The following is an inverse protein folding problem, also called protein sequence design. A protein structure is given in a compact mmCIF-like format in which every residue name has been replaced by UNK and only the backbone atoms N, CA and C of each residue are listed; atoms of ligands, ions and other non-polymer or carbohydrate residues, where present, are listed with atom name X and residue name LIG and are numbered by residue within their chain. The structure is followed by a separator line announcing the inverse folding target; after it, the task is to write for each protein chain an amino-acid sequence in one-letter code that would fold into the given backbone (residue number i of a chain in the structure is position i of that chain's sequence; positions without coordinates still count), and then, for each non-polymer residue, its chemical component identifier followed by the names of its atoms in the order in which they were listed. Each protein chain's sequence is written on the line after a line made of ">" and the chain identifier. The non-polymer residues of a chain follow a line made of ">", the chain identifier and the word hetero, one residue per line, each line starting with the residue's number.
data_IF_946500243949
#
_entry.id   IF_946500243949
#
_cell.length_a   1.000
_cell.length_b   1.000
_cell.length_c   1.000
_cell.angle_alpha   90.00
_cell.angle_beta   90.00
_cell.angle_gamma   90.00
#
_symmetry.space_group_name_H-M   'P 1'
#
loop_
_entity.id
_entity.type
_entity.pdbx_description
1 polymer ?
#
# COMPACT_ATOMS: atom_id res chain seq x y z
N UNK A 1 -34.33 22.76 -5.63
CA UNK A 1 -33.19 22.47 -4.91
C UNK A 1 -32.64 21.07 -5.08
N UNK A 2 -31.45 21.08 -6.09
CA UNK A 2 -30.78 19.27 -6.32
C UNK A 2 -29.51 19.73 -4.83
N UNK A 3 -30.75 18.65 -3.88
CA UNK A 3 -29.43 18.22 -2.78
C UNK A 3 -28.30 17.42 -3.16
N UNK A 4 -27.38 17.15 -2.58
CA UNK A 4 -26.37 16.55 -3.55
C UNK A 4 -26.28 15.02 -2.62
N UNK A 5 -26.44 14.26 -3.56
CA UNK A 5 -26.52 12.48 -3.08
C UNK A 5 -25.45 12.12 -2.59
N UNK A 6 -25.24 11.68 -1.29
CA UNK A 6 -24.33 11.32 -0.43
C UNK A 6 -23.56 9.99 -1.41
N UNK A 7 -22.66 10.51 -2.03
CA UNK A 7 -21.95 9.32 -2.17
C UNK A 7 -20.99 7.96 -1.12
N UNK A 8 -20.87 7.20 -1.56
CA UNK A 8 -20.71 5.87 -1.06
C UNK A 8 -19.13 6.19 -1.23
N UNK A 9 -18.05 5.96 -0.32
CA UNK A 9 -16.90 6.00 -0.44
C UNK A 9 -16.31 4.94 -0.02
N UNK A 10 -15.70 3.84 -0.25
CA UNK A 10 -15.74 2.45 0.21
C UNK A 10 -13.90 2.52 0.95
N UNK A 11 -13.42 2.17 1.14
CA UNK A 11 -11.76 1.69 2.15
C UNK A 11 -11.73 0.52 2.17
N UNK A 12 -10.19 0.81 1.12
CA UNK A 12 -9.08 -0.17 0.73
C UNK A 12 -8.14 -0.53 1.93
N UNK A 13 -7.79 -1.80 1.94
CA UNK A 13 -6.73 -2.25 2.73
C UNK A 13 -6.18 -3.78 2.73
N UNK A 14 -4.23 -3.62 2.88
CA UNK A 14 -4.09 -4.71 2.57
C UNK A 14 -3.61 -5.78 3.75
N UNK A 15 -3.38 -7.02 3.28
CA UNK A 15 -3.45 -8.05 4.75
C UNK A 15 -2.65 -9.08 4.04
N UNK A 16 -1.34 -9.49 4.87
CA UNK A 16 -1.07 -9.07 6.31
C UNK A 16 -0.39 -7.71 6.28
N UNK A 17 0.14 -6.68 5.16
CA UNK A 17 1.35 -5.74 5.27
C UNK A 17 0.65 -5.12 4.36
N UNK A 18 1.46 -4.22 4.16
CA UNK A 18 1.94 -2.92 2.83
C UNK A 18 3.39 -3.52 2.52
N UNK A 19 3.95 -4.12 2.89
CA UNK A 19 5.06 -4.86 2.39
C UNK A 19 5.16 -6.52 2.48
N UNK A 20 5.53 -6.86 1.40
CA UNK A 20 5.34 -8.30 1.42
C UNK A 20 6.52 -8.56 0.26
N UNK A 21 7.38 -10.05 0.28
CA UNK A 21 8.36 -10.42 -0.49
C UNK A 21 7.82 -10.94 -1.66
N UNK A 22 9.04 -11.24 -2.76
CA UNK A 22 8.53 -11.49 -4.10
C UNK A 22 7.91 -13.27 -3.59
N UNK A 23 7.29 -13.78 -4.46
CA UNK A 23 6.43 -15.35 -3.83
C UNK A 23 5.84 -15.17 -2.76
N UNK A 24 5.14 -14.05 -2.34
CA UNK A 24 4.00 -14.27 -0.95
C UNK A 24 2.80 -14.11 -1.53
N UNK A 25 1.48 -13.93 -1.38
CA UNK A 25 0.32 -13.56 -1.34
C UNK A 25 0.10 -12.74 -0.51
N UNK A 26 -0.33 -11.28 -1.16
CA UNK A 26 -1.07 -10.46 -0.19
C UNK A 26 -2.71 -10.38 -0.85
N UNK A 27 -3.48 -10.17 0.30
CA UNK A 27 -5.02 -10.09 0.04
C UNK A 27 -5.49 -8.11 0.02
N UNK A 28 -6.06 -7.90 -0.77
CA UNK A 28 -6.66 -6.66 -0.72
C UNK A 28 -8.17 -6.54 -0.25
N UNK A 29 -8.70 -5.86 0.67
CA UNK A 29 -9.69 -5.95 0.94
C UNK A 29 -10.60 -4.80 1.22
N UNK A 30 -11.51 -4.69 0.14
CA UNK A 30 -12.69 -3.51 0.07
C UNK A 30 -13.46 -3.65 0.65
N UNK A 31 -13.28 -2.92 2.09
CA UNK A 31 -14.18 -2.51 2.55
C UNK A 31 -15.83 -1.62 1.85
N UNK A 32 -16.71 -1.99 1.87
CA UNK A 32 -17.77 -0.88 1.43
C UNK A 32 -19.26 -1.27 2.61
N UNK A 33 -19.60 -0.47 2.81
CA UNK A 33 -21.02 -0.15 3.79
C UNK A 33 -22.29 -1.11 3.45
N UNK A 34 -22.31 -1.84 2.35
CA UNK A 34 -23.65 -2.41 1.58
C UNK A 34 -22.98 -4.20 1.49
N UNK A 35 -23.90 -5.07 1.61
CA UNK A 35 -23.38 -6.04 0.81
C UNK A 35 -24.15 -6.59 -0.53
N UNK A 36 -23.21 -7.10 -1.17
CA UNK A 36 -23.85 -8.05 -2.36
C UNK A 36 -23.40 -7.05 -3.82
N UNK A 37 -22.23 -6.06 -3.45
CA UNK A 37 -21.96 -4.90 -4.46
C UNK A 37 -21.03 -5.45 -5.38
N UNK A 38 -20.99 -5.31 -6.35
CA UNK A 38 -19.59 -5.55 -7.59
C UNK A 38 -18.70 -4.44 -7.03
N UNK A 39 -17.58 -4.77 -7.13
CA UNK A 39 -16.36 -4.06 -6.35
C UNK A 39 -15.56 -4.51 -7.60
N UNK A 40 -14.91 -3.41 -7.80
CA UNK A 40 -13.47 -3.19 -8.79
C UNK A 40 -12.44 -2.26 -8.52
N UNK A 41 -11.06 -3.40 -8.24
CA UNK A 41 -9.32 -3.37 -7.44
C UNK A 41 -8.82 -2.63 -8.55
N UNK A 42 -8.05 -1.29 -8.48
CA UNK A 42 -7.59 -0.86 -9.46
C UNK A 42 -6.29 -0.97 -9.37
N UNK A 43 -5.01 -0.73 -10.12
CA UNK A 43 -3.42 -0.55 -9.81
C UNK A 43 -3.43 0.81 -11.03
N UNK A 44 -2.29 1.27 -10.12
CA UNK A 44 -1.71 2.52 -10.86
C UNK A 44 -0.49 1.92 -12.20
N UNK A 45 -0.14 2.63 -13.29
CA UNK A 45 0.66 1.64 -14.44
C UNK A 45 0.22 1.76 -15.92
N UNK A 46 1.54 1.04 -16.23
CA UNK A 46 0.63 1.02 -17.96
C UNK A 46 -0.41 -0.30 -17.95
N UNK A 47 -0.31 -0.81 -17.32
CA UNK A 47 -1.42 -2.21 -17.62
C UNK A 47 -2.71 -2.40 -16.70
N UNK A 48 -3.03 -1.05 -16.73
CA UNK A 48 -4.32 -0.73 -15.42
C UNK A 48 -5.02 -2.75 -15.13
N UNK A 49 -4.08 -3.17 -14.31
CA UNK A 49 -4.62 -4.88 -13.39
C UNK A 49 -5.94 -4.07 -12.58
N UNK A 50 -7.38 -4.62 -13.33
CA UNK A 50 -8.73 -4.46 -12.97
C UNK A 50 -8.91 -5.96 -11.98
N UNK A 51 -9.30 -6.03 -11.08
CA UNK A 51 -9.86 -7.37 -10.27
C UNK A 51 -11.21 -6.25 -10.04
N UNK A 52 -12.48 -7.64 -10.20
CA UNK A 52 -13.58 -7.61 -9.55
C UNK A 52 -14.35 -8.81 -8.95
N UNK A 53 -14.89 -8.21 -8.02
CA UNK A 53 -15.19 -9.41 -6.78
C UNK A 53 -16.30 -8.57 -6.21
N UNK A 54 -17.75 -9.64 -6.24
CA UNK A 54 -18.56 -9.45 -5.11
C UNK A 54 -18.22 -8.91 -3.75
N UNK A 55 -19.13 -8.10 -3.00
CA UNK A 55 -18.46 -8.21 -1.34
C UNK A 55 -19.45 -9.36 -0.90
N UNK A 56 -19.16 -9.96 -0.04
CA UNK A 56 -19.19 -10.84 0.95
C UNK A 56 -19.54 -9.87 2.32
N UNK A 57 -21.00 -9.82 2.57
CA UNK A 57 -20.91 -8.96 3.82
C UNK A 57 -20.43 -7.70 3.35
N UNK A 58 -19.57 -7.04 3.88
CA UNK A 58 -19.57 -5.67 3.79
C UNK A 58 -17.89 -5.64 3.65
N UNK A 59 -17.38 -7.02 2.94
CA UNK A 59 -16.06 -6.74 2.25
C UNK A 59 -15.51 -7.62 0.93
N UNK A 60 -15.16 -7.21 -0.22
CA UNK A 60 -14.80 -8.03 -1.15
C UNK A 60 -12.94 -7.89 -1.22
N UNK A 61 -12.63 -9.36 -1.19
CA UNK A 61 -11.55 -9.90 -0.83
C UNK A 61 -10.98 -10.72 -2.55
N UNK A 62 -9.57 -10.13 -2.70
CA UNK A 62 -8.80 -10.17 -3.96
C UNK A 62 -7.61 -10.81 -3.19
N UNK A 63 -7.12 -11.86 -3.75
CA UNK A 63 -5.87 -12.63 -3.62
C UNK A 63 -5.28 -12.49 -4.82
N UNK A 64 -3.66 -12.24 -4.74
CA UNK A 64 -2.93 -11.48 -5.35
C UNK A 64 -1.61 -12.35 -5.45
N UNK A 65 -0.94 -13.53 -6.19
CA UNK A 65 0.25 -13.97 -6.08
C UNK A 65 1.35 -13.02 -6.70
N UNK A 66 2.31 -12.64 -5.66
CA UNK A 66 3.54 -11.47 -5.69
C UNK A 66 4.55 -12.05 -6.43
N UNK A 67 4.42 -12.39 -8.15
CA UNK A 67 5.49 -13.49 -8.94
C UNK A 67 6.24 -12.42 -8.94
N UNK A 68 6.29 -10.89 -9.55
CA UNK A 68 6.81 -10.00 -9.68
C UNK A 68 7.01 -8.36 -9.40
N UNK A 69 8.13 -7.12 -9.62
CA UNK A 69 7.78 -6.59 -8.81
C UNK A 69 7.45 -5.60 -9.50
N UNK A 70 6.70 -5.87 -11.21
CA UNK A 70 5.22 -4.66 -11.56
C UNK A 70 3.51 -5.35 -10.55
N UNK A 71 3.82 -5.78 -9.36
CA UNK A 71 2.59 -5.98 -8.33
C UNK A 71 2.82 -4.23 -7.66
N UNK A 72 4.41 -4.05 -7.40
CA UNK A 72 4.71 -2.97 -6.31
C UNK A 72 3.82 -1.69 -6.93
N UNK A 73 3.23 -0.57 -6.18
CA UNK A 73 2.91 0.45 -6.27
C UNK A 73 1.31 0.76 -5.67
N UNK A 74 0.49 1.75 -6.14
CA UNK A 74 -0.73 2.16 -5.80
C UNK A 74 -2.00 1.54 -6.26
N UNK A 75 -2.85 1.31 -5.47
CA UNK A 75 -4.09 0.43 -5.37
C UNK A 75 -5.46 1.41 -5.13
N UNK A 76 -6.42 1.52 -5.80
CA UNK A 76 -7.63 1.75 -5.57
C UNK A 76 -8.75 1.29 -5.21
N UNK A 77 -10.04 0.80 -4.71
CA UNK A 77 -11.17 0.47 -4.95
C UNK A 77 -12.48 1.46 -5.09
N UNK A 78 -12.99 0.92 -5.88
CA UNK A 78 -14.60 1.19 -6.13
C UNK A 78 -15.61 0.55 -6.20
N UNK A 79 -16.57 0.91 -6.09
CA UNK A 79 -18.46 0.04 -5.83
C UNK A 79 -19.25 0.36 -7.06
N UNK A 80 -19.62 -0.61 -7.83
CA UNK A 80 -21.37 -0.18 -8.66
C UNK A 80 -22.24 -0.89 -7.81
N UNK A 81 -22.56 0.46 -7.55
CA UNK A 81 -23.94 0.16 -6.80
C UNK A 81 -25.24 1.33 -7.22
N UNK A 82 -26.15 0.74 -7.64
CA UNK A 82 -27.48 1.63 -7.96
C UNK A 82 -28.28 1.68 -6.59
N UNK A 83 -28.91 3.07 -6.24
CA UNK A 83 -28.97 4.25 -7.03
C UNK A 83 -27.71 5.05 -6.61
N UNK A 84 -27.06 5.01 -5.57
CA UNK A 84 -26.20 5.98 -5.34
C UNK A 84 -24.79 5.72 -5.82
N UNK A 85 -24.18 7.09 -6.14
CA UNK A 85 -23.02 6.90 -6.51
C UNK A 85 -21.70 6.52 -5.99
N UNK A 86 -20.73 5.57 -6.31
CA UNK A 86 -19.94 5.28 -5.22
C UNK A 86 -18.53 6.12 -5.92
N UNK A 87 -17.69 6.57 -5.10
CA UNK A 87 -16.01 7.11 -5.59
C UNK A 87 -14.83 6.37 -5.07
N UNK A 88 -13.82 6.40 -5.55
CA UNK A 88 -12.38 6.23 -5.09
C UNK A 88 -12.34 5.80 -4.04
N UNK A 89 -11.83 4.66 -3.48
CA UNK A 89 -11.37 4.87 -2.13
C UNK A 89 -9.89 5.68 -1.79
N UNK A 90 -9.35 6.00 -0.85
CA UNK A 90 -8.00 6.32 -0.50
C UNK A 90 -7.15 5.50 -0.82
N UNK A 91 -5.98 5.82 -1.50
CA UNK A 91 -5.09 4.95 -2.21
C UNK A 91 -4.30 4.12 -1.07
N UNK A 92 -4.20 2.99 -0.97
CA UNK A 92 -2.51 2.19 -0.18
C UNK A 92 -1.66 1.87 -1.56
N UNK A 93 -0.45 1.89 -0.83
CA UNK A 93 0.93 1.30 -1.54
C UNK A 93 1.05 -0.18 -1.08
N UNK A 94 1.59 -0.37 -2.07
CA UNK A 94 2.01 -2.16 -1.62
C UNK A 94 3.51 -1.88 -2.09
N UNK A 95 4.41 -2.33 -1.31
CA UNK A 95 5.74 -2.45 -1.62
C UNK A 95 6.26 -3.83 -1.44
N UNK A 96 7.39 -4.11 -2.74
CA UNK A 96 7.57 -5.15 -2.77
C UNK A 96 9.37 -5.51 -2.54
N UNK A 97 9.36 -6.57 -1.75
CA UNK A 97 10.83 -6.72 -1.44
C UNK A 97 11.29 -7.94 -1.92
N UNK A 98 12.48 -7.78 -2.72
CA UNK A 98 13.13 -8.66 -3.49
C UNK A 98 14.39 -9.02 -2.73
N UNK A 99 13.93 -10.35 -2.14
CA UNK A 99 15.13 -10.94 -1.76
C UNK A 99 16.06 -11.29 -2.12
N UNK A 100 16.36 -11.34 -3.83
CA UNK A 100 17.66 -11.45 -4.29
C UNK A 100 18.41 -10.43 -4.15
N UNK A 101 17.94 -8.87 -3.53
CA UNK A 101 19.24 -7.71 -3.22
C UNK A 101 19.45 -8.18 -1.96
N UNK A 102 20.67 -7.83 -1.28
CA UNK A 102 21.25 -7.78 0.03
C UNK A 102 20.79 -6.62 0.16
N UNK A 103 20.20 -6.40 1.81
CA UNK A 103 20.25 -5.37 2.35
C UNK A 103 21.18 -3.95 2.00
N UNK A 104 20.78 -3.18 2.33
CA UNK A 104 21.67 -1.80 2.07
C UNK A 104 22.27 -1.78 3.72
N UNK A 105 23.71 -1.67 3.63
CA UNK A 105 24.71 -0.90 4.81
C UNK A 105 24.30 0.12 4.93
N UNK A 106 23.90 -0.07 6.53
CA UNK A 106 23.88 1.47 7.22
C UNK A 106 24.74 1.47 8.04
N UNK A 107 25.30 3.40 8.30
CA UNK A 107 26.22 3.43 8.63
C UNK A 107 25.98 4.82 9.66
N UNK A 108 26.60 5.20 10.73
CA UNK A 108 26.49 6.18 11.44
C UNK A 108 27.80 7.03 11.85
N UNK A 109 28.09 8.20 11.55
CA UNK A 109 29.28 8.74 12.30
C UNK A 109 28.94 10.31 12.61
N UNK A 110 29.62 10.84 14.18
CA UNK A 110 29.99 9.84 14.69
C UNK A 110 29.06 8.66 15.01
N UNK A 111 29.71 7.49 15.82
CA UNK A 111 28.43 6.05 16.28
C UNK A 111 28.09 6.43 17.78
N UNK A 112 27.27 5.78 18.39
CA UNK A 112 26.44 5.43 19.66
C UNK A 112 26.17 6.79 20.02
N UNK A 113 26.11 6.97 21.62
CA UNK A 113 25.78 8.22 22.08
C UNK A 113 26.19 9.08 22.09
N UNK A 114 25.65 10.54 21.23
CA UNK A 114 25.46 11.86 20.84
C UNK A 114 25.10 12.44 21.83
N UNK A 115 25.75 13.51 21.96
CA UNK A 115 25.63 14.76 23.11
C UNK A 115 24.61 15.86 22.30
N UNK A 116 23.70 16.49 22.99
CA UNK A 116 22.90 17.55 22.04
C UNK A 116 23.57 18.85 21.55
N UNK A 117 23.29 19.01 20.15
CA UNK A 117 24.25 19.70 19.45
C UNK A 117 24.72 19.01 18.45
N UNK A 118 25.49 17.89 18.91
CA UNK A 118 26.21 16.88 17.84
C UNK A 118 25.40 16.74 16.63
N UNK A 119 26.10 16.78 15.08
CA UNK A 119 25.52 16.56 13.67
C UNK A 119 25.97 14.66 13.76
N UNK A 120 24.97 14.51 13.62
CA UNK A 120 25.32 12.71 12.78
C UNK A 120 24.95 12.82 11.35
N UNK A 121 26.10 12.26 10.51
CA UNK A 121 25.65 11.98 9.07
C UNK A 121 25.77 10.04 9.29
N UNK A 122 24.44 9.83 8.72
CA UNK A 122 23.89 8.84 8.33
C UNK A 122 23.93 7.97 6.78
N UNK A 123 24.62 7.07 7.06
CA UNK A 123 25.00 6.58 5.68
C UNK A 123 24.52 5.26 5.31
N UNK A 124 23.65 5.63 3.83
CA UNK A 124 23.18 4.40 3.15
C UNK A 124 24.04 3.70 1.87
N UNK A 125 23.97 2.14 2.15
CA UNK A 125 24.83 1.79 0.64
C UNK A 125 24.22 0.66 0.23
N UNK A 126 24.27 0.88 -0.52
CA UNK A 126 24.07 -0.81 -1.69
C UNK A 126 24.94 -0.57 -3.01
N UNK A 127 24.98 -2.22 -3.29
CA UNK A 127 26.00 -2.96 -4.35
C UNK A 127 24.71 -2.46 -5.62
N UNK A 128 23.76 -2.20 -5.08
CA UNK A 128 22.45 -2.15 -6.17
C UNK A 128 22.24 -0.33 -6.39
N UNK A 129 22.21 -0.14 -7.52
CA UNK A 129 21.78 1.73 -7.32
C UNK A 129 20.36 1.50 -6.65
N UNK A 130 20.28 2.30 -6.23
CA UNK A 130 18.86 2.65 -4.73
C UNK A 130 18.92 4.07 -4.50
N UNK A 131 17.54 3.80 -4.22
CA UNK A 131 16.62 4.96 -4.12
C UNK A 131 16.81 4.86 -2.21
N UNK A 132 17.25 5.30 -1.12
CA UNK A 132 16.84 5.04 0.35
C UNK A 132 15.53 5.92 0.95
N UNK A 133 15.17 5.58 1.35
CA UNK A 133 13.86 6.01 2.56
C UNK A 133 14.39 5.52 4.10
N UNK A 134 14.95 6.65 4.55
CA UNK A 134 15.22 6.82 6.23
C UNK A 134 13.71 7.11 6.80
N UNK A 135 13.30 5.71 8.13
CA UNK A 135 12.44 5.95 8.59
C UNK A 135 12.76 6.02 10.05
N UNK A 136 12.87 7.35 11.08
CA UNK A 136 12.80 7.23 12.14
C UNK A 136 12.29 6.60 13.34
N UNK A 137 12.61 5.93 13.81
CA UNK A 137 11.55 5.18 14.85
C UNK A 137 11.87 6.06 16.84
N UNK A 138 10.92 6.00 17.43
CA UNK A 138 10.61 6.39 18.94
C UNK A 138 10.09 7.64 18.84
N UNK A 139 9.72 8.20 19.97
CA UNK A 139 9.52 9.82 20.25
C UNK A 139 10.69 10.51 20.83
N UNK A 140 10.52 11.52 20.27
CA UNK A 140 11.25 12.48 21.00
C UNK A 140 11.19 12.43 22.35
N UNK A 141 12.19 12.75 23.35
CA UNK A 141 12.01 12.94 25.00
C UNK A 141 12.15 14.51 25.16
#
# INVERSE_FOLDING_TARGET
>A
CSFPVPALRPSLSLHPSQEVALGDTVTLRCRVSRPGVLVSIYKEGDGMRQWYRDSVGDMAEVHVDVSTRNFAGRYWCSCNISPLPCTLSNPVELVVLDPSFLPPVMSLSPGGRVTRGTSVTISCQSTYGATFVLHKAGRSA
#
